data_IF_048990861499
#
_entry.id   IF_048990861499
#
_cell.length_a   1.000
_cell.length_b   1.000
_cell.length_c   1.000
_cell.angle_alpha   90.00
_cell.angle_beta   90.00
_cell.angle_gamma   90.00
#
_symmetry.space_group_name_H-M   'P 1'
#
loop_
_entity.id
_entity.type
_entity.pdbx_description
1 polymer ?
#
# COMPACT_ATOMS: atom_id res chain seq x y z
N UNK A 1 -30.25 11.51 -2.29
CA UNK A 1 -30.16 10.30 -2.96
C UNK A 1 -30.48 9.87 -4.27
N UNK A 2 -29.47 9.52 -5.10
CA UNK A 2 -29.73 9.36 -6.74
C UNK A 2 -30.83 8.23 -6.51
N UNK A 3 -31.96 8.83 -7.74
CA UNK A 3 -32.78 7.50 -7.76
C UNK A 3 -32.47 6.86 -9.04
N UNK A 4 -32.41 5.30 -8.55
CA UNK A 4 -32.08 3.98 -8.67
C UNK A 4 -33.01 3.68 -10.18
N UNK A 5 -32.48 4.35 -11.34
CA UNK A 5 -33.59 4.14 -12.42
C UNK A 5 -33.30 2.27 -13.18
N UNK A 6 -34.01 1.61 -13.17
CA UNK A 6 -34.07 0.14 -13.07
C UNK A 6 -33.97 0.43 -14.29
N UNK A 7 -33.24 -0.09 -15.48
CA UNK A 7 -33.08 -0.49 -17.47
C UNK A 7 -33.89 -1.34 -17.32
N UNK A 8 -34.73 -1.07 -18.01
CA UNK A 8 -36.10 -1.64 -19.11
C UNK A 8 -35.67 -2.20 -20.26
N UNK A 9 -34.20 -1.94 -20.84
CA UNK A 9 -33.96 -2.97 -21.52
C UNK A 9 -32.71 -3.61 -21.02
N UNK A 10 -32.57 -4.53 -19.78
CA UNK A 10 -31.36 -5.36 -19.16
C UNK A 10 -31.82 -6.40 -19.80
N UNK A 11 -31.24 -7.35 -20.14
CA UNK A 11 -31.43 -8.85 -20.75
C UNK A 11 -31.86 -9.74 -19.23
N UNK A 12 -32.85 -10.77 -19.74
CA UNK A 12 -33.45 -11.35 -18.75
C UNK A 12 -32.14 -12.22 -17.86
N UNK A 13 -32.33 -11.91 -16.85
CA UNK A 13 -31.49 -12.69 -15.93
C UNK A 13 -31.38 -13.91 -15.75
N UNK A 14 -30.92 -15.31 -15.84
CA UNK A 14 -30.89 -16.53 -15.92
C UNK A 14 -29.68 -16.73 -14.97
N UNK A 15 -29.67 -17.25 -13.35
CA UNK A 15 -28.88 -17.89 -12.96
C UNK A 15 -28.33 -18.60 -13.04
N UNK A 16 -26.87 -18.98 -13.47
CA UNK A 16 -25.75 -19.47 -13.68
C UNK A 16 -26.09 -20.89 -12.77
N UNK A 17 -26.44 -20.39 -11.24
CA UNK A 17 -26.74 -21.57 -10.70
C UNK A 17 -28.46 -21.89 -10.42
N UNK A 18 -28.71 -22.99 -10.92
CA UNK A 18 -30.19 -22.97 -10.66
C UNK A 18 -30.09 -23.23 -9.06
N UNK A 19 -31.37 -22.11 -8.70
CA UNK A 19 -32.11 -21.79 -7.34
C UNK A 19 -32.59 -23.79 -7.32
N UNK A 20 -32.07 -24.48 -6.29
CA UNK A 20 -32.12 -25.62 -5.68
C UNK A 20 -33.07 -26.59 -6.73
N UNK A 21 -33.18 -27.86 -7.03
CA UNK A 21 -34.19 -28.53 -7.12
C UNK A 21 -35.41 -28.19 -6.53
N UNK A 22 -36.80 -28.04 -7.23
CA UNK A 22 -37.89 -27.62 -6.57
C UNK A 22 -37.92 -29.47 -5.65
N UNK A 23 -38.02 -28.99 -4.27
CA UNK A 23 -38.38 -30.45 -3.41
C UNK A 23 -39.84 -30.87 -4.11
N UNK A 24 -39.83 -31.38 -4.91
CA UNK A 24 -41.42 -31.57 -4.98
C UNK A 24 -42.25 -32.91 -4.18
N UNK A 25 -43.59 -33.40 -3.84
CA UNK A 25 -44.08 -34.07 -2.95
C UNK A 25 -43.15 -35.37 -2.38
N UNK A 26 -42.64 -35.75 -3.88
CA UNK A 26 -42.33 -37.57 -3.73
C UNK A 26 -41.10 -37.38 -2.67
N UNK A 27 -39.96 -35.96 -3.07
CA UNK A 27 -38.78 -35.83 -2.43
C UNK A 27 -38.97 -35.79 -0.55
N UNK A 28 -40.23 -34.97 -0.36
CA UNK A 28 -40.38 -34.48 0.85
C UNK A 28 -41.27 -36.04 1.76
N UNK A 29 -41.94 -37.06 1.04
CA UNK A 29 -42.61 -38.46 1.74
C UNK A 29 -41.04 -38.97 1.41
N UNK A 30 -40.59 -39.56 0.57
CA UNK A 30 -38.85 -39.87 0.43
C UNK A 30 -37.89 -39.85 1.89
N UNK A 31 -38.01 -38.18 2.17
CA UNK A 31 -37.13 -38.25 3.12
C UNK A 31 -37.69 -37.68 4.56
N UNK A 32 -39.09 -37.91 4.84
CA UNK A 32 -39.94 -38.02 5.94
C UNK A 32 -40.16 -36.86 6.63
N UNK A 33 -39.99 -35.87 5.60
CA UNK A 33 -39.68 -34.24 6.20
C UNK A 33 -41.42 -33.89 6.62
N UNK A 34 -41.49 -33.38 7.94
CA UNK A 34 -42.70 -32.46 8.30
C UNK A 34 -43.40 -31.85 7.50
N UNK A 35 -44.56 -32.00 7.18
CA UNK A 35 -45.25 -31.09 5.89
C UNK A 35 -46.64 -31.13 6.52
N UNK A 36 -47.61 -29.59 6.70
CA UNK A 36 -48.52 -29.02 6.88
C UNK A 36 -49.05 -29.28 5.51
N UNK A 37 -50.46 -30.02 5.56
CA UNK A 37 -51.44 -30.07 4.57
C UNK A 37 -52.56 -28.82 4.54
N UNK A 38 -52.09 -28.15 5.53
CA UNK A 38 -52.84 -26.68 5.18
C UNK A 38 -52.60 -25.94 3.79
N UNK A 39 -51.25 -26.25 2.99
CA UNK A 39 -50.60 -25.71 1.90
C UNK A 39 -51.07 -26.31 0.50
N UNK A 40 -51.81 -27.76 0.65
CA UNK A 40 -51.91 -28.68 -0.61
C UNK A 40 -52.44 -28.19 -1.74
N UNK A 41 -53.30 -26.79 -1.35
CA UNK A 41 -53.96 -26.38 -2.42
C UNK A 41 -53.10 -25.01 -3.38
N UNK A 42 -51.95 -25.46 -2.88
CA UNK A 42 -50.84 -23.91 -3.51
C UNK A 42 -50.48 -24.65 -5.01
N UNK A 43 -50.61 -24.17 -6.26
CA UNK A 43 -49.62 -24.62 -6.94
C UNK A 43 -48.79 -23.02 -6.79
N UNK A 44 -47.18 -23.90 -6.28
CA UNK A 44 -46.51 -23.19 -5.76
C UNK A 44 -45.34 -23.90 -4.97
N UNK A 45 -44.31 -23.08 -4.36
CA UNK A 45 -43.37 -23.11 -3.71
C UNK A 45 -43.55 -23.83 -2.65
N UNK A 46 -43.33 -24.79 -2.25
CA UNK A 46 -43.53 -25.62 -0.72
C UNK A 46 -42.39 -25.15 0.14
N UNK A 47 -42.79 -24.05 1.37
CA UNK A 47 -42.08 -23.73 2.32
C UNK A 47 -42.01 -24.58 3.40
N UNK A 48 -41.02 -25.49 3.38
CA UNK A 48 -40.90 -26.47 4.80
C UNK A 48 -41.29 -25.59 6.05
N UNK A 49 -42.17 -25.91 7.04
CA UNK A 49 -42.28 -24.90 7.99
C UNK A 49 -40.98 -25.97 9.08
N UNK A 50 -40.20 -24.58 9.14
CA UNK A 50 -38.96 -24.82 9.93
C UNK A 50 -39.46 -25.05 10.76
N UNK A 51 -39.82 -26.29 11.51
CA UNK A 51 -40.42 -26.49 13.41
C UNK A 51 -39.04 -25.78 14.16
N UNK A 52 -39.19 -24.53 14.56
CA UNK A 52 -38.52 -24.10 15.46
C UNK A 52 -38.38 -24.79 16.79
N UNK A 53 -37.61 -26.05 17.06
CA UNK A 53 -37.65 -26.25 18.15
C UNK A 53 -37.30 -25.21 19.71
N UNK A 54 -37.91 -24.57 19.79
CA UNK A 54 -37.83 -23.21 20.80
C UNK A 54 -37.66 -24.49 22.08
N UNK A 55 -36.81 -25.33 22.63
CA UNK A 55 -36.44 -25.57 23.70
C UNK A 55 -35.72 -24.29 24.22
N UNK A 56 -36.28 -24.05 25.26
CA UNK A 56 -35.48 -22.98 26.07
C UNK A 56 -33.82 -24.13 26.90
N UNK A 57 -32.85 -23.23 26.19
CA UNK A 57 -31.27 -24.35 26.55
C UNK A 57 -31.08 -22.72 27.97
N UNK A 58 -30.61 -23.72 29.10
CA UNK A 58 -30.23 -22.89 30.18
C UNK A 58 -28.92 -22.46 29.88
N UNK A 59 -28.15 -21.35 30.28
CA UNK A 59 -27.05 -20.32 29.81
C UNK A 59 -25.33 -21.78 30.10
N UNK A 60 -25.79 -22.49 31.45
CA UNK A 60 -24.53 -23.23 31.74
C UNK A 60 -24.77 -24.76 30.59
N UNK A 61 -25.47 -24.79 29.71
CA UNK A 61 -25.60 -25.84 28.45
C UNK A 61 -25.14 -24.86 27.62
N UNK A 62 -25.01 -23.87 26.72
CA UNK A 62 -25.37 -22.67 25.93
C UNK A 62 -23.17 -22.54 25.50
N UNK A 63 -22.42 -23.37 26.33
CA UNK A 63 -21.27 -23.27 26.46
C UNK A 63 -20.51 -24.92 26.50
N UNK A 64 -21.20 -25.96 27.04
CA UNK A 64 -21.07 -26.96 27.18
C UNK A 64 -20.78 -28.26 25.72
N UNK A 65 -19.43 -27.92 25.64
CA UNK A 65 -18.93 -28.71 24.30
C UNK A 65 -19.58 -30.15 24.66
N UNK A 66 -20.06 -30.80 25.49
CA UNK A 66 -21.37 -32.03 25.29
C UNK A 66 -22.41 -31.86 24.93
N UNK A 67 -22.83 -30.84 25.02
CA UNK A 67 -24.38 -30.38 24.51
C UNK A 67 -24.26 -29.87 23.61
N UNK A 68 -22.92 -28.97 22.75
CA UNK A 68 -22.88 -28.64 21.70
C UNK A 68 -21.42 -28.18 21.34
N UNK A 69 -21.01 -29.58 21.10
CA UNK A 69 -19.44 -30.07 20.37
C UNK A 69 -19.30 -29.41 18.98
N UNK A 70 -18.16 -28.71 19.00
CA UNK A 70 -17.53 -27.88 18.04
C UNK A 70 -17.82 -29.57 16.50
N UNK A 71 -18.79 -29.24 15.29
CA UNK A 71 -18.61 -29.73 14.10
C UNK A 71 -17.60 -30.03 12.98
N UNK A 72 -17.32 -30.71 12.72
CA UNK A 72 -16.03 -30.72 11.39
C UNK A 72 -16.13 -28.97 10.67
N UNK A 73 -17.60 -28.15 10.54
CA UNK A 73 -17.68 -27.34 10.15
C UNK A 73 -17.27 -26.29 10.25
N UNK A 74 -17.38 -26.22 11.95
CA UNK A 74 -17.14 -25.09 13.33
C UNK A 74 -15.60 -25.23 12.68
N UNK A 75 -15.10 -26.26 13.24
CA UNK A 75 -13.78 -25.94 13.06
C UNK A 75 -12.70 -25.69 11.83
N UNK A 76 -13.39 -26.20 10.50
CA UNK A 76 -12.92 -25.40 9.07
C UNK A 76 -13.09 -24.09 9.35
N UNK A 77 -14.17 -23.67 9.33
CA UNK A 77 -14.29 -22.09 9.81
C UNK A 77 -13.70 -21.17 10.50
N UNK A 78 -12.92 -21.94 11.78
CA UNK A 78 -12.05 -21.08 12.66
C UNK A 78 -10.93 -21.41 11.89
N UNK A 79 -10.22 -22.53 11.03
CA UNK A 79 -9.07 -22.54 10.77
C UNK A 79 -9.30 -21.64 9.19
N UNK A 80 -10.14 -21.02 8.31
CA UNK A 80 -9.82 -19.97 7.69
C UNK A 80 -10.30 -18.81 8.49
N UNK A 81 -10.54 -19.03 9.74
CA UNK A 81 -10.76 -17.16 10.47
C UNK A 81 -9.21 -17.01 10.67
N UNK A 82 -8.42 -18.23 11.38
CA UNK A 82 -7.04 -17.82 11.46
C UNK A 82 -6.29 -18.13 10.15
N UNK A 83 -6.13 -18.27 8.97
CA UNK A 83 -5.52 -17.94 7.97
C UNK A 83 -6.05 -16.32 7.36
N UNK A 84 -7.25 -15.91 7.37
CA UNK A 84 -7.85 -14.60 7.16
C UNK A 84 -6.63 -13.97 8.02
N UNK A 85 -6.63 -13.86 9.69
CA UNK A 85 -5.85 -13.29 9.98
C UNK A 85 -4.76 -13.25 10.09
N UNK A 86 -3.73 -13.92 9.64
CA UNK A 86 -2.21 -14.21 9.26
C UNK A 86 -2.17 -13.64 8.27
N UNK A 87 -3.15 -13.37 6.74
CA UNK A 87 -3.39 -12.83 5.75
C UNK A 87 -3.11 -11.46 6.22
N UNK A 88 -4.04 -10.69 6.92
CA UNK A 88 -4.44 -9.50 7.30
C UNK A 88 -3.13 -8.90 8.39
N UNK A 89 -2.54 -9.85 8.88
CA UNK A 89 -0.90 -9.21 9.54
C UNK A 89 -0.02 -8.68 8.44
N UNK A 90 0.19 -9.77 7.47
CA UNK A 90 1.16 -9.63 6.46
C UNK A 90 0.65 -8.39 5.37
N UNK A 91 -0.67 -7.75 5.33
CA UNK A 91 -1.24 -7.16 4.52
C UNK A 91 -0.49 -5.27 5.24
N UNK A 92 -0.72 -5.73 6.80
CA UNK A 92 -0.36 -4.53 7.91
C UNK A 92 1.08 -4.41 7.44
N UNK A 93 1.64 -5.37 7.74
CA UNK A 93 3.04 -5.02 7.21
C UNK A 93 3.48 -4.50 6.10
N UNK A 94 2.76 -4.94 4.68
CA UNK A 94 3.04 -4.06 3.66
C UNK A 94 2.88 -2.72 3.57
N UNK A 95 1.46 -2.56 4.29
CA UNK A 95 1.38 -1.04 4.02
C UNK A 95 2.36 -0.26 4.94
N UNK A 96 2.51 -0.74 6.09
CA UNK A 96 3.70 -0.21 6.90
C UNK A 96 5.38 0.18 5.74
N UNK A 97 5.50 -0.71 4.90
CA UNK A 97 6.72 -1.05 4.14
C UNK A 97 6.48 0.27 2.85
N UNK A 98 5.00 0.17 2.70
CA UNK A 98 4.32 1.58 1.67
C UNK A 98 4.62 3.03 2.12
N UNK A 99 4.10 3.12 3.27
CA UNK A 99 4.37 4.29 4.16
C UNK A 99 5.79 4.74 4.00
N UNK A 100 6.23 4.09 4.97
CA UNK A 100 8.18 3.99 4.55
C UNK A 100 8.57 4.14 4.12
N UNK A 101 8.36 3.81 2.54
CA UNK A 101 8.86 4.09 1.24
C UNK A 101 8.40 5.60 0.80
N UNK A 102 7.00 5.83 0.85
CA UNK A 102 6.94 7.19 0.56
C UNK A 102 7.53 7.81 1.51
N UNK A 103 8.14 7.93 2.73
CA UNK A 103 8.30 8.82 3.68
C UNK A 103 9.57 9.26 3.20
N UNK A 104 10.29 8.09 2.52
CA UNK A 104 12.14 8.26 2.33
C UNK A 104 11.74 8.74 0.87
N UNK A 105 11.17 8.50 -0.08
CA UNK A 105 11.22 9.36 -1.40
C UNK A 105 10.43 10.46 -1.09
N UNK A 106 9.67 11.16 -0.06
CA UNK A 106 9.60 12.58 0.39
C UNK A 106 10.85 13.54 0.80
N UNK A 107 11.04 12.52 1.85
CA UNK A 107 12.98 12.78 2.43
C UNK A 107 13.81 13.59 1.46
N UNK A 108 14.19 12.49 0.38
CA UNK A 108 14.75 12.58 -1.10
C UNK A 108 14.56 13.47 -1.96
N UNK A 109 12.99 14.11 -1.89
CA UNK A 109 12.86 15.00 -2.70
C UNK A 109 13.05 16.10 -1.34
N UNK A 110 13.03 17.06 -0.71
CA UNK A 110 13.45 17.77 0.50
C UNK A 110 14.40 17.95 0.58
N UNK A 111 15.65 16.78 0.51
CA UNK A 111 16.58 17.15 0.34
C UNK A 111 17.36 17.62 -0.95
N UNK A 112 17.13 17.71 -2.33
CA UNK A 112 17.21 17.45 -3.40
C UNK A 112 16.69 19.21 -3.30
N UNK A 113 15.60 19.75 -3.21
CA UNK A 113 15.27 21.22 -2.90
C UNK A 113 16.18 21.93 -1.86
N UNK A 114 16.54 21.12 -1.14
CA UNK A 114 17.08 22.27 -0.28
C UNK A 114 18.23 22.12 -0.60
N UNK A 115 18.81 21.09 -1.47
CA UNK A 115 20.16 21.82 -2.00
C UNK A 115 20.41 22.47 -3.29
N UNK A 116 19.57 22.38 -4.49
CA UNK A 116 19.16 23.11 -5.07
C UNK A 116 18.95 24.81 -4.83
N UNK A 117 17.82 25.07 -3.53
CA UNK A 117 17.77 26.02 -3.06
C UNK A 117 19.55 26.87 -2.35
N UNK A 118 20.45 25.76 -2.08
CA UNK A 118 21.67 26.29 -1.19
C UNK A 118 22.69 26.36 -2.54
N UNK A 119 22.42 25.64 -3.45
CA UNK A 119 23.39 25.62 -4.79
C UNK A 119 23.47 27.30 -4.83
N UNK A 120 22.83 28.19 -4.95
CA UNK A 120 22.57 29.68 -5.55
C UNK A 120 23.48 30.78 -4.17
N UNK A 121 23.62 29.98 -3.20
CA UNK A 121 24.26 30.89 -2.28
C UNK A 121 25.60 30.14 -1.98
N UNK A 122 25.76 28.85 -2.41
CA UNK A 122 27.37 28.44 -3.02
C UNK A 122 27.70 28.85 -3.71
N UNK A 123 27.59 28.96 -4.87
CA UNK A 123 27.99 29.40 -5.96
C UNK A 123 27.83 31.07 -6.13
N UNK A 124 27.44 31.79 -5.66
CA UNK A 124 28.22 33.21 -5.14
C UNK A 124 28.65 33.37 -4.25
N UNK A 125 29.05 32.35 -3.00
CA UNK A 125 30.42 32.61 -2.29
C UNK A 125 31.46 32.28 -3.30
N UNK A 126 31.59 31.14 -3.95
CA UNK A 126 32.74 30.78 -5.08
C UNK A 126 32.61 31.78 -5.61
N UNK A 127 32.03 32.28 -6.41
CA UNK A 127 32.25 33.25 -7.26
C UNK A 127 32.71 35.06 -7.22
N UNK A 128 32.11 35.09 -5.86
CA UNK A 128 32.86 36.37 -5.29
C UNK A 128 33.84 35.99 -5.24
N UNK A 129 34.64 37.40 -5.96
CA UNK A 129 36.06 37.67 -5.86
C UNK A 129 36.52 38.09 -4.41
N UNK A 130 37.24 37.58 -3.83
CA UNK A 130 37.53 38.25 -2.42
C UNK A 130 37.94 39.59 -2.73
N UNK A 131 37.48 40.39 -1.74
CA UNK A 131 37.76 41.77 -1.75
C UNK A 131 39.45 42.13 -1.57
N UNK A 132 40.11 41.47 -1.23
CA UNK A 132 41.42 41.10 -0.89
C UNK A 132 41.82 41.12 -2.91
N UNK A 133 41.47 40.55 -3.19
CA UNK A 133 41.96 39.61 -4.57
C UNK A 133 41.88 40.77 -5.62
N UNK A 134 40.42 41.26 -5.38
CA UNK A 134 40.72 42.47 -6.77
C UNK A 134 40.99 43.86 -6.43
N UNK A 135 41.33 44.08 -4.95
CA UNK A 135 42.06 45.36 -4.38
C UNK A 135 43.43 45.08 -4.82
N UNK A 136 43.97 43.43 -4.63
CA UNK A 136 45.63 43.39 -5.41
C UNK A 136 45.95 43.25 -6.74
N UNK A 137 44.78 43.12 -7.50
CA UNK A 137 44.47 43.35 -9.08
C UNK A 137 44.44 44.70 -9.46
N UNK A 138 43.60 45.72 -8.90
CA UNK A 138 43.63 46.69 -8.75
C UNK A 138 44.97 47.76 -9.01
N UNK A 139 45.29 46.85 -7.42
CA UNK A 139 46.87 47.91 -6.99
C UNK A 139 47.89 46.96 -7.99
N UNK A 140 47.91 46.15 -8.71
CA UNK A 140 48.59 46.09 -10.04
C UNK A 140 49.14 46.54 -11.18
N UNK A 141 47.53 47.11 -11.43
CA UNK A 141 46.97 47.80 -12.77
C UNK A 141 47.98 49.36 -12.32
N UNK A 142 47.13 49.64 -10.93
CA UNK A 142 47.68 51.19 -11.08
C UNK A 142 50.13 51.02 -10.90
N UNK A 143 50.25 50.09 -10.86
CA UNK A 143 52.03 50.18 -10.49
C UNK A 143 53.04 49.76 -11.96
N UNK A 144 52.21 50.42 -13.21
CA UNK A 144 52.43 50.13 -14.34
C UNK A 144 53.58 52.19 -14.18
N UNK A 145 54.52 51.41 -13.23
CA UNK A 145 55.99 52.51 -13.14
C UNK A 145 56.93 52.05 -14.56
N UNK A 146 56.87 53.23 -15.29
CA UNK A 146 58.12 53.58 -16.03
C UNK A 146 59.06 52.29 -16.22
N UNK A 147 59.52 52.18 -17.37
CA UNK A 147 60.28 51.42 -17.82
C UNK A 147 61.76 51.73 -17.13
N UNK A 148 62.77 51.30 -15.85
CA UNK A 148 63.48 50.87 -15.43
C UNK A 148 64.33 49.72 -16.19
N UNK A 149 65.13 49.44 -16.88
CA UNK A 149 66.38 48.61 -17.49
C UNK A 149 66.53 48.05 -16.11
N UNK A 150 66.61 46.66 -16.23
CA UNK A 150 67.96 45.59 -15.85
C UNK A 150 67.78 44.10 -15.57
N UNK A 151 68.20 43.96 -16.22
CA UNK A 151 68.26 41.94 -16.49
C UNK A 151 68.56 41.19 -15.52
N UNK A 152 68.61 39.80 -15.69
CA UNK A 152 69.55 38.47 -15.34
C UNK A 152 68.53 38.12 -13.77
N UNK A 153 68.00 36.80 -14.01
CA UNK A 153 68.47 36.15 -12.59
C UNK A 153 67.30 34.93 -12.95
N UNK A 154 67.91 33.74 -13.74
CA UNK A 154 67.72 32.19 -12.99
C UNK A 154 66.56 31.63 -12.62
N UNK A 155 65.79 30.58 -13.30
CA UNK A 155 64.89 29.70 -13.10
C UNK A 155 65.51 28.77 -12.17
N UNK A 156 64.40 28.12 -11.09
CA UNK A 156 64.95 26.51 -11.27
C UNK A 156 63.40 26.44 -10.85
N UNK A 157 62.96 25.47 -12.19
CA UNK A 157 61.98 24.16 -12.61
C UNK A 157 61.88 23.58 -11.25
N UNK A 158 61.05 23.69 -10.30
CA UNK A 158 60.12 22.42 -9.67
C UNK A 158 59.08 21.73 -10.44
N UNK A 159 58.85 20.84 -11.05
CA UNK A 159 58.07 19.80 -11.25
C UNK A 159 57.92 18.88 -10.01
N UNK A 160 55.74 19.23 -9.69
CA UNK A 160 55.41 17.88 -9.20
C UNK A 160 54.24 17.69 -9.87
N UNK A 161 53.92 16.63 -10.82
CA UNK A 161 53.16 15.90 -10.84
C UNK A 161 51.84 15.98 -10.17
N UNK A 162 50.77 15.87 -10.88
CA UNK A 162 49.18 15.71 -10.46
C UNK A 162 48.99 14.46 -10.97
N UNK A 163 49.58 13.67 -9.68
CA UNK A 163 48.60 12.01 -9.32
C UNK A 163 47.64 12.34 -9.21
N UNK A 164 46.56 11.83 -10.70
CA UNK A 164 45.10 11.43 -10.17
C UNK A 164 44.92 10.16 -9.62
N UNK A 165 44.45 9.73 -8.48
CA UNK A 165 43.94 8.55 -8.50
C UNK A 165 42.95 7.65 -9.74
N UNK A 166 43.16 6.70 -10.06
CA UNK A 166 42.30 5.47 -10.96
C UNK A 166 41.66 4.85 -9.84
N UNK A 167 39.93 4.80 -10.25
CA UNK A 167 39.69 3.75 -9.16
C UNK A 167 40.32 2.55 -10.06
N UNK A 168 40.06 1.10 -9.18
CA UNK A 168 40.52 0.20 -9.51
C UNK A 168 38.69 -0.28 -9.43
N UNK A 169 38.45 -1.12 -10.69
CA UNK A 169 37.83 -2.61 -10.57
C UNK A 169 38.60 -3.28 -10.58
#
# INVERSE_FOLDING_TARGET
MPSIKLNVHAPPFYPSLGWKTPITDDVIESLNLPYSPAVVKADGFVILDQELHTREVPDEELFDPAFYPFTQTDLRELEACDQMNELLAELELLDMQEELHRKLVDKCHELEDNRRSQESTIWNILMQPSKNEEAAFRSRRNKTLTPTHQLHGKSPRLARSINQPRHLH
#
